data_IF_768421370697
#
_entry.id   IF_768421370697
#
_cell.length_a   1.000
_cell.length_b   1.000
_cell.length_c   1.000
_cell.angle_alpha   90.00
_cell.angle_beta   90.00
_cell.angle_gamma   90.00
#
_symmetry.space_group_name_H-M   'P 1'
#
loop_
_entity.id
_entity.type
_entity.pdbx_description
1 polymer ?
#
# COMPACT_ATOMS: atom_id res chain seq x y z
N UNK A 1 -12.01 2.10 23.27
CA UNK A 1 -11.28 3.18 23.04
C UNK A 1 -10.39 3.23 22.04
N UNK A 2 -10.82 3.98 20.56
CA UNK A 2 -10.04 3.92 19.90
C UNK A 2 -8.94 5.31 19.71
N UNK A 3 -7.62 4.67 20.13
CA UNK A 3 -6.54 5.38 20.33
C UNK A 3 -5.93 6.20 18.98
N UNK A 4 -6.13 5.57 17.75
CA UNK A 4 -6.08 6.46 16.45
C UNK A 4 -6.52 7.58 15.76
N UNK A 5 -8.03 7.59 16.47
CA UNK A 5 -9.04 8.86 16.07
C UNK A 5 -8.89 10.16 16.72
N UNK A 6 -7.62 9.93 17.65
CA UNK A 6 -6.92 11.40 18.45
C UNK A 6 -6.27 12.48 17.48
N UNK A 7 -6.57 13.78 17.58
CA UNK A 7 -6.02 15.01 17.00
C UNK A 7 -4.09 14.50 17.17
N UNK A 8 -3.57 14.59 15.94
CA UNK A 8 -2.06 14.58 16.00
C UNK A 8 -1.42 15.13 17.22
N UNK A 9 -2.05 16.17 17.46
CA UNK A 9 -0.96 17.12 18.58
C UNK A 9 -0.77 16.82 19.96
N UNK A 10 -1.73 15.32 20.13
CA UNK A 10 -1.64 14.82 21.56
C UNK A 10 -0.34 13.69 21.20
N UNK A 11 0.27 13.21 20.19
CA UNK A 11 1.25 12.14 20.12
C UNK A 11 2.44 12.75 20.09
N UNK A 12 3.05 13.48 20.72
CA UNK A 12 4.05 13.34 21.38
C UNK A 12 5.25 12.32 21.49
N UNK A 13 5.70 11.75 20.36
CA UNK A 13 7.08 11.00 19.69
C UNK A 13 7.18 9.59 21.16
N UNK A 14 6.04 9.22 20.97
CA UNK A 14 5.49 7.89 22.04
C UNK A 14 5.60 6.31 21.46
N UNK A 15 7.31 5.63 21.34
CA UNK A 15 7.19 5.12 20.77
C UNK A 15 6.11 3.67 20.93
N UNK A 16 5.19 3.68 21.56
CA UNK A 16 4.04 2.63 21.87
C UNK A 16 3.49 2.95 20.41
N UNK A 17 3.31 4.03 19.58
CA UNK A 17 2.06 4.41 18.77
C UNK A 17 3.36 3.97 17.69
N UNK A 18 4.56 4.34 17.45
CA UNK A 18 5.29 3.85 16.20
C UNK A 18 4.90 2.07 16.47
N UNK A 19 4.88 1.60 17.08
CA UNK A 19 5.50 0.12 17.51
C UNK A 19 3.75 -0.73 17.24
N UNK A 20 2.85 0.39 17.58
CA UNK A 20 0.90 0.07 17.04
C UNK A 20 0.98 0.02 15.68
N UNK A 21 1.86 1.18 14.91
CA UNK A 21 1.95 1.51 13.40
C UNK A 21 2.50 0.13 12.69
N UNK A 22 3.66 -0.24 13.30
CA UNK A 22 4.42 -1.23 11.98
C UNK A 22 3.21 -2.45 12.86
N UNK A 23 2.88 -2.99 13.74
CA UNK A 23 2.07 -3.82 13.91
C UNK A 23 0.86 -4.00 13.05
N UNK A 24 -0.41 -3.22 12.69
CA UNK A 24 -1.26 -2.43 11.77
C UNK A 24 -0.36 -2.89 10.55
N UNK A 25 0.54 -2.17 10.10
CA UNK A 25 1.34 -2.90 8.43
C UNK A 25 1.77 -3.43 8.56
N UNK A 26 2.29 -4.49 9.31
CA UNK A 26 2.54 -5.97 9.06
C UNK A 26 0.89 -6.74 8.75
N UNK A 27 0.23 -6.55 9.78
CA UNK A 27 -1.08 -7.42 9.85
C UNK A 27 -1.84 -7.15 8.69
N UNK A 28 -1.93 -5.71 8.13
CA UNK A 28 -2.57 -5.37 6.61
C UNK A 28 -1.84 -6.19 5.29
N UNK A 29 -0.29 -5.98 5.44
CA UNK A 29 0.42 -6.61 4.31
C UNK A 29 0.52 -7.92 4.54
N UNK A 30 0.53 -8.93 5.31
CA UNK A 30 0.44 -10.42 5.59
C UNK A 30 -1.44 -10.96 4.81
N UNK A 31 -2.54 -9.77 5.40
CA UNK A 31 -3.39 -9.96 4.96
C UNK A 31 -3.91 -9.96 3.24
N UNK A 32 -3.10 -8.47 3.01
CA UNK A 32 -3.23 -8.48 1.45
C UNK A 32 -2.37 -9.38 0.64
N UNK A 33 -1.44 -10.09 1.21
CA UNK A 33 -0.39 -10.59 0.45
C UNK A 33 -1.37 -12.12 0.23
N UNK A 34 -2.37 -12.64 1.30
CA UNK A 34 -2.79 -14.01 1.38
C UNK A 34 -4.11 -13.45 0.60
N UNK A 35 -4.69 -12.78 0.67
CA UNK A 35 -5.62 -12.30 -0.54
C UNK A 35 -5.10 -12.48 -2.14
N UNK A 36 -4.48 -11.89 -2.29
CA UNK A 36 -3.41 -12.44 -4.02
C UNK A 36 -3.30 -13.35 -3.91
N UNK A 37 -3.09 -14.24 -3.10
CA UNK A 37 -2.29 -15.67 -3.20
C UNK A 37 -3.43 -16.67 -3.38
N UNK A 38 -4.78 -16.16 -2.77
CA UNK A 38 -5.88 -16.80 -2.46
C UNK A 38 -7.38 -16.32 -4.09
N UNK A 39 -7.52 -15.41 -3.92
CA UNK A 39 -8.32 -14.86 -5.12
C UNK A 39 -7.66 -14.25 -6.48
N UNK A 40 -8.40 -13.67 -7.49
CA UNK A 40 -8.00 -13.44 -9.03
C UNK A 40 -7.93 -11.83 -8.43
N UNK A 41 -6.76 -11.28 -8.40
CA UNK A 41 -6.89 -10.18 -8.02
C UNK A 41 -7.36 -9.27 -8.65
N UNK A 42 -8.15 -8.86 -10.38
CA UNK A 42 -8.59 -8.26 -10.66
C UNK A 42 -10.23 -7.86 -10.29
N UNK A 43 -10.53 -9.35 -9.04
CA UNK A 43 -11.98 -9.20 -8.76
C UNK A 43 -11.28 -8.33 -7.39
N UNK A 44 -10.21 -8.33 -6.43
CA UNK A 44 -10.18 -7.08 -5.20
C UNK A 44 -10.37 -6.17 -5.53
N UNK A 45 -11.14 -5.18 -4.88
CA UNK A 45 -11.91 -4.30 -4.44
C UNK A 45 -11.39 -3.80 -3.11
N UNK A 46 -10.50 -2.63 -3.39
CA UNK A 46 -9.61 -2.36 -1.92
C UNK A 46 -10.13 -1.45 -1.42
N UNK A 47 -10.88 -0.02 -2.41
CA UNK A 47 -11.72 0.87 -1.70
C UNK A 47 -12.64 0.90 -2.87
N UNK A 48 -14.24 1.98 -1.89
CA UNK A 48 -15.17 1.89 -3.09
C UNK A 48 -14.57 3.49 -4.04
N UNK A 49 -13.53 3.75 -4.08
CA UNK A 49 -12.86 4.36 -4.96
C UNK A 49 -12.18 3.97 -6.09
N UNK A 50 -11.91 2.80 -6.32
CA UNK A 50 -10.90 2.26 -6.90
C UNK A 50 -10.65 2.55 -8.29
N UNK A 51 -11.61 3.21 -8.63
CA UNK A 51 -11.97 3.86 -10.42
C UNK A 51 -11.24 5.08 -10.55
N UNK A 52 -11.74 6.12 -9.63
CA UNK A 52 -10.90 7.51 -9.20
C UNK A 52 -9.66 7.44 -9.35
N UNK A 53 -9.44 6.67 -8.06
CA UNK A 53 -7.57 6.36 -7.81
C UNK A 53 -7.11 6.21 -8.59
N UNK A 54 -7.35 4.94 -9.48
CA UNK A 54 -6.66 4.69 -10.77
C UNK A 54 -6.81 5.97 -11.89
N UNK A 55 -7.84 6.54 -12.16
CA UNK A 55 -7.61 7.59 -13.14
C UNK A 55 -6.79 8.46 -12.86
N UNK A 56 -7.36 9.30 -11.56
CA UNK A 56 -6.12 10.70 -10.99
C UNK A 56 -5.00 9.69 -10.90
N UNK A 57 -4.23 8.39 -10.54
CA UNK A 57 -3.05 8.23 -10.63
C UNK A 57 -2.42 8.26 -11.64
N UNK A 58 -2.75 7.20 -12.81
CA UNK A 58 -2.50 7.63 -14.34
C UNK A 58 -2.36 8.93 -15.15
N UNK A 59 -3.28 9.62 -14.80
CA UNK A 59 -3.66 10.90 -15.10
C UNK A 59 -1.73 11.72 -14.53
N UNK A 60 -1.53 11.20 -13.17
CA UNK A 60 -0.57 12.29 -12.75
C UNK A 60 0.68 11.80 -12.85
N UNK A 61 0.44 9.83 -12.95
CA UNK A 61 1.85 9.41 -13.20
C UNK A 61 1.80 8.24 -14.18
N UNK A 62 1.68 8.95 -15.70
CA UNK A 62 1.29 8.14 -16.94
C UNK A 62 2.57 7.27 -17.00
N UNK A 63 3.39 7.48 -16.89
CA UNK A 63 4.56 6.87 -16.95
C UNK A 63 5.63 6.06 -15.79
N UNK A 64 4.59 6.12 -14.64
CA UNK A 64 5.72 5.75 -13.50
C UNK A 64 5.53 4.07 -13.37
N UNK A 65 6.14 3.10 -13.09
CA UNK A 65 6.21 1.73 -13.50
C UNK A 65 5.67 1.51 -12.19
N UNK A 66 4.65 0.51 -12.28
CA UNK A 66 3.99 -0.16 -10.56
C UNK A 66 4.82 -1.35 -10.87
N UNK A 67 5.20 -2.30 -11.44
CA UNK A 67 5.81 -3.50 -11.44
C UNK A 67 6.83 -3.51 -10.38
N UNK A 68 7.91 -2.56 -10.59
CA UNK A 68 9.32 -2.59 -9.55
C UNK A 68 8.92 -0.88 -9.13
N UNK A 69 8.26 -0.58 -7.72
CA UNK A 69 8.80 0.56 -7.27
C UNK A 69 9.85 0.76 -6.98
N UNK A 70 10.60 1.74 -6.73
CA UNK A 70 11.73 2.32 -6.22
C UNK A 70 11.33 3.00 -5.07
N UNK A 71 11.94 2.75 -4.09
CA UNK A 71 11.62 3.96 -2.91
C UNK A 71 12.47 5.64 -3.17
N UNK A 72 13.77 5.73 -3.53
CA UNK A 72 14.15 6.57 -4.10
C UNK A 72 13.05 7.34 -5.75
N UNK A 73 12.75 6.59 -5.77
CA UNK A 73 11.70 7.33 -7.34
C UNK A 73 10.64 8.30 -6.23
N UNK A 74 9.97 7.54 -5.27
CA UNK A 74 9.22 8.30 -4.12
C UNK A 74 9.51 9.32 -3.85
N UNK A 75 10.38 8.85 -2.90
CA UNK A 75 11.68 10.59 -2.46
C UNK A 75 12.05 11.96 -2.71
N UNK A 76 11.91 11.34 -4.17
CA UNK A 76 12.71 12.54 -4.58
C UNK A 76 11.23 13.83 -5.11
N UNK A 77 12.55 14.99 -5.50
CA UNK A 77 11.73 16.00 -4.55
C UNK A 77 10.44 16.81 -5.76
N UNK A 78 10.56 16.43 -6.74
CA UNK A 78 9.36 16.07 -7.48
C UNK A 78 8.13 15.20 -7.99
N UNK A 79 8.75 14.01 -7.25
CA UNK A 79 7.16 12.68 -6.81
C UNK A 79 6.82 13.55 -5.52
N UNK A 80 7.99 13.72 -4.61
CA UNK A 80 6.87 14.31 -3.50
C UNK A 80 5.96 15.30 -3.39
N UNK A 81 6.31 16.60 -4.59
CA UNK A 81 5.03 17.30 -4.62
C UNK A 81 4.22 16.52 -5.30
N UNK A 82 4.21 16.17 -6.33
CA UNK A 82 3.36 15.38 -6.74
C UNK A 82 2.55 14.74 -5.87
N UNK A 83 3.25 13.52 -5.41
CA UNK A 83 2.09 12.88 -4.27
C UNK A 83 1.69 13.69 -3.28
N UNK A 84 1.81 14.82 -2.91
CA UNK A 84 1.23 15.86 -1.65
C UNK A 84 0.14 16.22 -2.41
N UNK A 85 0.24 16.76 -3.98
CA UNK A 85 -1.01 17.00 -4.33
C UNK A 85 -2.37 15.74 -4.82
N UNK A 86 -1.50 14.96 -4.62
CA UNK A 86 -2.62 13.66 -4.76
C UNK A 86 -3.35 13.14 -3.42
N UNK A 87 -2.25 13.03 -2.84
CA UNK A 87 -2.72 12.86 -1.37
C UNK A 87 -3.79 13.85 -1.32
N UNK A 88 -3.72 15.18 -1.00
CA UNK A 88 -4.40 16.56 -0.77
C UNK A 88 -6.00 15.97 -2.05
N UNK A 89 -6.24 15.27 -2.71
CA UNK A 89 -7.61 15.14 -3.40
C UNK A 89 -8.21 13.97 -2.54
N UNK A 90 -7.33 13.33 -2.35
CA UNK A 90 -7.85 12.26 -1.52
C UNK A 90 -7.71 12.43 0.32
N UNK A 91 -7.98 13.92 1.10
CA UNK A 91 -7.98 13.80 2.16
C UNK A 91 -9.01 13.50 2.88
N UNK A 92 -10.13 13.27 1.82
CA UNK A 92 -12.02 12.81 2.18
C UNK A 92 -12.24 11.27 2.79
N UNK A 93 -10.62 10.66 2.21
CA UNK A 93 -10.73 9.62 2.46
C UNK A 93 -10.09 9.09 4.18
N UNK A 94 -10.96 8.37 4.63
CA UNK A 94 -11.00 7.86 5.94
C UNK A 94 -9.76 6.73 5.96
N UNK A 95 -8.27 6.88 6.66
CA UNK A 95 -7.63 6.60 7.10
C UNK A 95 -5.68 7.13 6.10
N UNK A 96 -6.48 7.39 4.78
CA UNK A 96 -5.53 7.84 3.92
C UNK A 96 -4.30 8.09 3.90
N UNK A 97 -3.61 8.62 5.09
CA UNK A 97 -2.66 9.12 5.62
C UNK A 97 -2.01 7.75 6.55
N UNK A 98 -2.99 6.80 6.90
CA UNK A 98 -1.83 5.72 7.62
C UNK A 98 -1.10 5.07 6.93
N UNK A 99 0.18 4.60 7.88
CA UNK A 99 0.94 3.95 7.30
C UNK A 99 0.77 2.26 7.16
N UNK A 100 1.65 2.17 5.35
CA UNK A 100 1.06 0.66 4.96
C UNK A 100 2.46 0.08 4.28
N UNK A 101 2.51 -0.78 4.69
CA UNK A 101 3.24 -1.54 3.37
C UNK A 101 3.20 -1.91 2.08
N UNK A 102 3.89 -1.43 1.01
CA UNK A 102 3.89 -1.83 -0.50
C UNK A 102 5.36 -2.78 -0.77
N UNK A 103 4.56 -3.60 -1.29
CA UNK A 103 5.93 -4.38 -2.27
C UNK A 103 6.55 -3.71 -3.32
N UNK A 104 7.73 -3.69 -2.98
CA UNK A 104 9.03 -2.89 -3.73
C UNK A 104 8.43 -3.27 -5.34
N UNK A 105 8.95 -4.70 -5.37
CA UNK A 105 8.54 -5.87 -6.66
C UNK A 105 7.42 -6.47 -6.57
N UNK A 106 6.10 -6.34 -7.26
CA UNK A 106 4.91 -6.44 -7.10
C UNK A 106 4.62 -8.07 -7.35
N UNK A 107 5.92 -9.16 -8.35
CA UNK A 107 6.04 -10.42 -7.98
C UNK A 107 6.72 -10.94 -7.17
N UNK A 108 7.10 -10.66 -6.01
CA UNK A 108 7.91 -11.03 -5.22
C UNK A 108 7.09 -11.16 -3.40
N UNK A 109 7.36 -11.88 -2.48
CA UNK A 109 6.57 -11.71 -1.24
C UNK A 109 7.46 -10.43 -0.54
N UNK A 110 6.57 -10.45 0.51
CA UNK A 110 7.47 -9.46 1.50
C UNK A 110 7.92 -9.79 2.09
N UNK A 111 9.57 -8.95 2.21
CA UNK A 111 10.32 -9.13 2.66
C UNK A 111 11.36 -7.79 3.21
N UNK A 112 12.30 -7.86 4.04
CA UNK A 112 12.49 -6.84 4.40
C UNK A 112 12.81 -5.75 3.49
N UNK A 113 13.67 -6.11 2.51
CA UNK A 113 13.94 -6.03 1.22
C UNK A 113 13.32 -5.07 0.37
N UNK A 114 11.76 -6.17 0.42
CA UNK A 114 11.00 -5.44 -0.74
C UNK A 114 9.90 -5.30 -0.26
N UNK A 115 10.04 -4.42 0.90
CA UNK A 115 9.10 -3.34 1.62
C UNK A 115 9.42 -2.14 1.74
N UNK A 116 8.49 -1.34 0.96
CA UNK A 116 8.62 0.07 1.53
C UNK A 116 7.24 0.73 2.19
N UNK A 117 7.53 1.05 3.21
CA UNK A 117 6.75 1.97 3.84
C UNK A 117 6.20 3.08 3.16
N UNK A 118 5.06 2.74 3.03
CA UNK A 118 4.33 4.25 2.10
C UNK A 118 2.82 4.77 3.08
N UNK A 119 2.32 5.89 2.64
CA UNK A 119 0.71 6.48 2.82
C UNK A 119 -0.34 5.26 2.29
N UNK A 120 -1.22 5.33 2.99
CA UNK A 120 -2.39 4.02 2.19
C UNK A 120 -3.05 4.76 1.26
N UNK A 121 -2.84 5.81 1.12
CA UNK A 121 -3.66 6.50 -0.68
C UNK A 121 -2.65 6.10 -1.50
N UNK A 122 -1.29 6.25 -1.31
CA UNK A 122 -0.20 5.82 -2.02
C UNK A 122 -0.02 4.25 -2.42
N UNK A 123 -0.36 3.35 -1.60
CA UNK A 123 -0.43 1.54 -1.69
C UNK A 123 -2.08 1.62 -2.40
N UNK A 124 -3.11 2.32 -1.74
CA UNK A 124 -4.56 2.08 -3.30
C UNK A 124 -4.11 2.47 -4.29
N UNK A 125 -3.08 3.80 -4.48
CA UNK A 125 -3.30 3.86 -5.99
C UNK A 125 -1.79 3.02 -6.79
N UNK A 126 -1.02 2.43 -6.50
CA UNK A 126 -0.41 1.58 -7.05
C UNK A 126 -0.75 0.02 -7.32
N UNK A 127 -1.36 -0.42 -5.91
CA UNK A 127 -1.91 -1.83 -5.74
C UNK A 127 -3.03 -1.88 -6.87
N UNK A 128 -3.63 -0.97 -6.90
CA UNK A 128 -5.28 -1.00 -8.02
C UNK A 128 -4.69 -0.90 -9.42
N UNK A 129 -3.46 -0.03 -9.53
CA UNK A 129 -2.74 -0.21 -10.96
C UNK A 129 -2.54 -1.70 -11.11
N UNK A 130 -1.15 -2.19 -9.97
CA UNK A 130 -1.14 -3.47 -10.49
C UNK A 130 -2.27 -4.36 -10.70
N UNK A 131 -3.43 -4.43 -9.63
CA UNK A 131 -4.65 -5.60 -10.09
C UNK A 131 -5.10 -4.91 -11.45
N UNK A 132 -5.15 -4.19 -11.75
CA UNK A 132 -5.82 -3.88 -13.23
C UNK A 132 -4.75 -4.10 -14.34
N UNK A 133 -3.35 -3.78 -14.56
CA UNK A 133 -2.44 -3.91 -15.40
C UNK A 133 -1.72 -5.44 -15.12
N UNK A 134 -3.00 -6.33 -14.25
CA UNK A 134 -2.39 -7.87 -13.83
C UNK A 134 -0.77 -8.22 -13.39
N UNK A 135 -0.17 -7.30 -13.27
CA UNK A 135 1.04 -7.62 -12.45
C UNK A 135 1.21 -8.28 -11.38
N UNK A 136 -0.03 -8.23 -10.02
CA UNK A 136 0.10 -9.51 -9.04
C UNK A 136 -0.54 -10.93 -10.28
N UNK A 137 -0.95 -11.10 -10.69
CA UNK A 137 -2.03 -12.04 -11.76
C UNK A 137 -0.28 -13.47 -11.14
N UNK A 138 0.72 -12.80 -11.14
CA UNK A 138 1.82 -13.98 -11.12
C UNK A 138 2.21 -14.51 -9.97
N UNK A 139 1.94 -13.53 -8.67
CA UNK A 139 1.44 -13.63 -7.41
C UNK A 139 1.10 -14.82 -6.50
N UNK A 140 -0.21 -14.88 -7.51
CA UNK A 140 -1.16 -16.04 -7.41
C UNK A 140 -0.68 -17.68 -7.37
N UNK A 141 0.03 -17.56 -8.74
CA UNK A 141 0.83 -18.46 -9.38
C UNK A 141 2.18 -18.85 -8.88
N UNK A 142 2.65 -18.15 -8.11
CA UNK A 142 4.16 -18.58 -7.72
C UNK A 142 3.90 -18.75 -5.67
N UNK A 143 2.90 -18.46 -5.41
CA UNK A 143 2.67 -18.66 -3.99
C UNK A 143 1.53 -19.26 -3.74
N UNK A 144 0.61 -19.90 -4.61
CA UNK A 144 -0.32 -20.98 -4.76
C UNK A 144 -0.13 -21.87 -3.61
N UNK A 145 -0.77 -21.84 -2.20
CA UNK A 145 -0.98 -22.94 -1.30
C UNK A 145 0.26 -22.84 -0.06
N UNK A 146 1.08 -21.69 -0.33
CA UNK A 146 2.17 -21.34 0.78
C UNK A 146 1.08 -20.83 2.11
N UNK A 147 0.08 -21.72 3.14
CA UNK A 147 -0.19 -21.17 4.04
C UNK A 147 1.36 -20.43 5.01
N UNK A 148 1.27 -19.31 5.35
CA UNK A 148 2.16 -18.51 5.88
C UNK A 148 1.89 -19.82 7.69
N UNK A 149 2.57 -20.77 7.21
CA UNK A 149 3.15 -21.37 8.92
C UNK A 149 3.52 -20.28 9.80
N UNK A 150 3.00 -19.58 10.66
CA UNK A 150 3.99 -19.18 11.45
C UNK A 150 4.36 -20.06 12.23
N UNK A 151 5.74 -20.02 12.41
CA UNK A 151 6.63 -20.66 13.42
C UNK A 151 6.90 -19.85 14.42
N UNK A 152 6.20 -19.98 15.57
CA UNK A 152 5.54 -19.07 17.05
C UNK A 152 6.95 -19.26 17.17
#
# INVERSE_FOLDING_TARGET
>A
MDVLSRPAEEFVNDGTVEELWAVKAVDHAEVHFNLLCSVDPRLLRLTPYDDEIYEQFRRMFPDMDVRVVNENQLKNSDAKTKWRAYVEKFNRLEDFSYGTLLRADAEEEFRPENAILVVRIQFWAIEVARNREGLNDSVRMKFRGKNITREI
#
